data_IF_468941769430
#
_entry.id   IF_468941769430
#
_cell.length_a   1.000
_cell.length_b   1.000
_cell.length_c   1.000
_cell.angle_alpha   90.00
_cell.angle_beta   90.00
_cell.angle_gamma   90.00
#
_symmetry.space_group_name_H-M   'P 1'
#
loop_
_entity.id
_entity.type
_entity.pdbx_description
1 polymer ?
#
# COMPACT_ATOMS: atom_id res chain seq x y z
N UNK A 1 11.38 -5.72 -56.58
CA UNK A 1 11.19 -6.92 -55.85
C UNK A 1 11.20 -6.12 -54.06
N UNK A 2 10.17 -6.26 -53.03
CA UNK A 2 10.07 -6.01 -52.18
C UNK A 2 9.58 -6.96 -51.72
N UNK A 3 10.50 -7.86 -50.29
CA UNK A 3 9.82 -8.50 -49.46
C UNK A 3 8.86 -8.43 -48.20
N UNK A 4 7.88 -8.96 -48.61
CA UNK A 4 6.92 -8.45 -47.68
C UNK A 4 6.68 -9.68 -46.76
N UNK A 5 7.51 -9.33 -45.28
CA UNK A 5 7.46 -10.82 -44.26
C UNK A 5 5.79 -10.68 -43.61
N UNK A 6 5.57 -11.71 -43.71
CA UNK A 6 4.33 -11.53 -43.12
C UNK A 6 4.77 -11.78 -41.58
N UNK A 7 4.65 -11.25 -40.69
CA UNK A 7 4.87 -11.70 -39.31
C UNK A 7 3.15 -12.08 -39.34
N UNK A 8 3.14 -13.45 -38.62
CA UNK A 8 1.67 -13.91 -38.27
C UNK A 8 1.72 -13.76 -36.73
N UNK A 9 0.94 -12.97 -36.38
CA UNK A 9 1.00 -12.97 -34.48
C UNK A 9 -0.27 -14.12 -34.40
N UNK A 10 0.22 -14.44 -33.06
CA UNK A 10 -0.64 -15.72 -32.52
C UNK A 10 -1.72 -15.01 -31.92
N UNK A 11 -2.89 -15.10 -32.04
CA UNK A 11 -4.06 -14.79 -31.42
C UNK A 11 -4.80 -15.30 -30.83
N UNK A 12 -4.49 -16.47 -30.29
CA UNK A 12 -4.97 -17.13 -29.35
C UNK A 12 -5.15 -17.38 -27.41
N UNK A 13 -4.12 -16.54 -26.93
CA UNK A 13 -3.75 -16.65 -25.27
C UNK A 13 -3.92 -15.05 -24.93
N UNK A 14 -3.55 -14.08 -25.21
CA UNK A 14 -4.16 -12.95 -24.86
C UNK A 14 -5.55 -12.35 -24.14
N UNK A 15 -7.18 -13.13 -24.54
CA UNK A 15 -8.04 -12.97 -24.50
C UNK A 15 -8.88 -13.62 -23.68
N UNK A 16 -7.91 -14.73 -22.81
CA UNK A 16 -8.84 -15.34 -21.67
C UNK A 16 -9.12 -14.88 -20.38
N UNK A 17 -8.63 -13.83 -19.87
CA UNK A 17 -8.71 -13.23 -18.44
C UNK A 17 -9.35 -12.27 -19.20
N UNK A 18 -9.71 -11.53 -19.90
CA UNK A 18 -11.03 -10.17 -20.33
C UNK A 18 -12.27 -11.10 -20.50
N UNK A 19 -12.48 -12.15 -21.18
CA UNK A 19 -13.34 -12.94 -21.09
C UNK A 19 -14.01 -13.58 -19.72
N UNK A 20 -13.34 -13.85 -18.96
CA UNK A 20 -13.61 -14.13 -17.08
C UNK A 20 -13.95 -13.03 -16.40
N UNK A 21 -13.83 -11.85 -16.65
CA UNK A 21 -13.71 -10.88 -15.62
C UNK A 21 -14.92 -10.24 -16.51
N UNK A 22 -15.00 -10.30 -17.70
CA UNK A 22 -16.72 -9.69 -18.04
C UNK A 22 -18.19 -11.00 -17.57
N UNK A 23 -17.35 -12.16 -17.48
CA UNK A 23 -18.68 -13.36 -17.51
C UNK A 23 -19.15 -12.59 -15.73
N UNK A 24 -18.21 -12.24 -14.95
CA UNK A 24 -18.24 -11.67 -13.55
C UNK A 24 -19.72 -10.97 -13.29
N UNK A 25 -19.75 -9.82 -14.47
CA UNK A 25 -21.14 -9.12 -14.52
C UNK A 25 -22.59 -9.39 -15.37
N UNK A 26 -22.30 -10.42 -15.71
CA UNK A 26 -23.46 -11.09 -16.45
C UNK A 26 -24.10 -11.94 -14.58
N UNK A 27 -23.19 -12.21 -13.85
CA UNK A 27 -23.95 -12.33 -13.00
C UNK A 27 -24.55 -11.85 -11.86
N UNK A 28 -25.49 -11.91 -11.50
CA UNK A 28 -26.93 -10.55 -10.67
C UNK A 28 -26.69 -11.15 -9.16
N UNK A 29 -26.11 -12.30 -8.45
CA UNK A 29 -25.75 -12.65 -6.92
C UNK A 29 -23.94 -12.04 -7.09
N UNK A 30 -23.86 -11.28 -5.76
CA UNK A 30 -23.03 -10.74 -5.65
C UNK A 30 -21.88 -11.75 -4.67
N UNK A 31 -22.71 -12.66 -4.02
CA UNK A 31 -21.46 -13.64 -3.34
C UNK A 31 -20.75 -14.56 -4.53
N UNK A 32 -20.99 -14.90 -5.90
CA UNK A 32 -21.18 -15.33 -6.76
C UNK A 32 -20.15 -14.42 -7.69
N UNK A 33 -20.47 -13.40 -7.79
CA UNK A 33 -19.47 -12.06 -8.18
C UNK A 33 -18.24 -12.13 -7.88
N UNK A 34 -18.35 -12.20 -6.19
CA UNK A 34 -16.86 -11.72 -5.98
C UNK A 34 -16.27 -13.03 -5.30
N UNK A 35 -16.71 -14.47 -5.05
CA UNK A 35 -16.00 -14.99 -5.47
C UNK A 35 -15.35 -15.82 -6.68
N UNK A 36 -15.94 -15.42 -7.82
CA UNK A 36 -15.71 -15.44 -9.06
C UNK A 36 -14.69 -14.18 -9.22
N UNK A 37 -14.57 -13.37 -8.50
CA UNK A 37 -13.17 -12.33 -8.62
C UNK A 37 -12.42 -12.80 -7.89
N UNK A 38 -12.43 -13.25 -6.93
CA UNK A 38 -11.45 -13.67 -6.02
C UNK A 38 -10.53 -15.05 -6.76
N UNK A 39 -11.63 -16.09 -7.68
CA UNK A 39 -11.12 -16.89 -8.38
C UNK A 39 -9.82 -16.46 -9.45
N UNK A 40 -10.57 -15.21 -9.99
CA UNK A 40 -10.21 -14.50 -11.12
C UNK A 40 -8.55 -13.82 -10.98
N UNK A 41 -8.74 -13.21 -9.30
CA UNK A 41 -7.46 -12.72 -8.73
C UNK A 41 -6.28 -13.55 -8.70
N UNK A 42 -6.78 -14.78 -8.24
CA UNK A 42 -5.74 -16.47 -7.44
C UNK A 42 -5.47 -16.80 -9.05
N UNK A 43 -6.35 -16.81 -10.46
CA UNK A 43 -5.69 -17.63 -11.40
C UNK A 43 -4.83 -16.51 -12.38
N UNK A 44 -4.85 -14.79 -12.01
CA UNK A 44 -4.03 -13.91 -12.98
C UNK A 44 -2.49 -14.10 -12.25
N UNK A 45 -1.85 -14.71 -13.09
CA UNK A 45 -0.20 -14.43 -12.81
C UNK A 45 0.17 -12.83 -13.18
N UNK A 46 -0.72 -12.17 -13.89
CA UNK A 46 -0.68 -11.00 -14.61
C UNK A 46 -1.22 -9.99 -13.47
N UNK A 47 -0.09 -8.81 -13.02
CA UNK A 47 -0.31 -7.84 -12.13
C UNK A 47 -2.00 -7.20 -12.36
N UNK A 48 -2.11 -6.27 -11.31
CA UNK A 48 -3.80 -6.10 -11.54
C UNK A 48 -3.33 -5.21 -12.63
N UNK A 49 -2.60 -4.19 -13.32
CA UNK A 49 -2.21 -3.46 -13.83
C UNK A 49 -1.47 -3.78 -15.52
N UNK A 50 -2.11 -5.12 -15.89
CA UNK A 50 -1.75 -6.13 -16.87
C UNK A 50 -3.08 -6.66 -17.07
N UNK A 51 -3.66 -6.52 -15.72
CA UNK A 51 -5.20 -6.66 -16.20
C UNK A 51 -6.35 -5.75 -16.88
N UNK A 52 -5.42 -4.60 -17.36
CA UNK A 52 -5.95 -3.06 -17.27
C UNK A 52 -6.16 -3.41 -18.82
N UNK A 53 -5.70 -3.90 -19.73
CA UNK A 53 -6.25 -4.32 -21.15
C UNK A 53 -7.07 -5.10 -21.42
N UNK A 54 -7.90 -5.97 -20.10
CA UNK A 54 -9.27 -6.70 -20.47
C UNK A 54 -10.44 -6.14 -21.16
N UNK A 55 -10.62 -5.04 -20.24
CA UNK A 55 -11.63 -3.94 -20.70
C UNK A 55 -11.77 -2.96 -21.82
N UNK A 56 -10.47 -2.57 -22.61
CA UNK A 56 -10.69 -1.79 -23.97
C UNK A 56 -11.40 -2.65 -24.84
N UNK A 57 -11.32 -4.13 -25.21
CA UNK A 57 -12.19 -4.89 -25.86
C UNK A 57 -14.02 -5.00 -25.79
N UNK A 58 -13.86 -4.53 -24.51
CA UNK A 58 -15.74 -4.39 -24.38
C UNK A 58 -16.63 -3.91 -25.59
N UNK A 59 -17.28 -4.54 -25.70
CA UNK A 59 -19.13 -3.85 -26.42
C UNK A 59 -19.26 -2.83 -25.30
N UNK A 60 -19.98 -2.03 -26.01
CA UNK A 60 -20.98 -1.15 -25.58
C UNK A 60 -21.81 -1.61 -24.87
N UNK A 61 -22.33 -3.06 -24.78
CA UNK A 61 -23.66 -3.57 -23.95
C UNK A 61 -23.17 -3.96 -22.89
N UNK A 62 -21.09 -4.58 -22.76
CA UNK A 62 -20.76 -5.30 -21.86
C UNK A 62 -20.37 -4.19 -20.92
N UNK A 63 -20.01 -2.76 -21.38
CA UNK A 63 -19.20 -1.32 -20.98
C UNK A 63 -21.05 -1.09 -20.02
N UNK A 64 -21.69 -0.80 -20.67
CA UNK A 64 -23.43 -0.43 -19.71
C UNK A 64 -23.76 -1.65 -19.00
N UNK A 65 -23.65 -3.06 -19.01
CA UNK A 65 -23.85 -3.73 -18.05
C UNK A 65 -22.53 -3.50 -16.92
N UNK A 66 -21.87 -3.32 -16.83
CA UNK A 66 -20.68 -3.13 -15.97
C UNK A 66 -21.03 -2.06 -14.98
N UNK A 67 -20.89 -1.36 -15.74
CA UNK A 67 -21.57 0.25 -15.29
C UNK A 67 -22.65 0.47 -14.36
N UNK A 68 -23.84 -0.30 -14.99
CA UNK A 68 -24.67 -0.44 -14.01
C UNK A 68 -24.58 -1.33 -12.67
N UNK A 69 -23.67 -2.51 -12.88
CA UNK A 69 -23.56 -3.22 -12.00
C UNK A 69 -22.28 -2.50 -10.54
N UNK A 70 -21.24 -1.51 -11.23
CA UNK A 70 -20.34 -0.59 -10.47
C UNK A 70 -21.81 0.30 -9.48
N UNK A 71 -23.01 0.47 -9.94
CA UNK A 71 -23.84 1.52 -9.77
C UNK A 71 -24.86 0.68 -9.05
N UNK A 72 -25.12 -0.61 -8.82
CA UNK A 72 -25.88 -1.06 -7.99
C UNK A 72 -25.90 -0.39 -6.28
N UNK A 73 -27.03 -0.14 -5.93
CA UNK A 73 -26.71 -0.12 -4.08
C UNK A 73 -26.14 -0.93 -3.22
N UNK A 74 -26.95 -2.14 -3.18
CA UNK A 74 -26.01 -3.34 -2.58
C UNK A 74 -24.49 -3.68 -2.82
N UNK A 75 -24.34 -3.48 -4.46
CA UNK A 75 -22.72 -4.06 -4.67
C UNK A 75 -22.12 -2.99 -3.69
N UNK A 76 -22.68 -1.53 -4.28
CA UNK A 76 -21.50 -0.26 -3.56
C UNK A 76 -21.86 -0.63 -1.90
N UNK A 77 -22.67 -1.12 -1.30
CA UNK A 77 -22.88 -1.32 0.34
C UNK A 77 -21.76 -2.41 0.60
N UNK A 78 -21.89 -3.59 -0.36
CA UNK A 78 -20.89 -4.26 -0.29
C UNK A 78 -19.40 -3.99 -0.57
N UNK A 79 -18.71 -3.02 -1.50
CA UNK A 79 -17.51 -2.68 -1.53
C UNK A 79 -17.21 -1.54 -0.20
N UNK A 80 -18.02 -1.08 -0.16
CA UNK A 80 -18.32 -0.11 1.22
C UNK A 80 -18.04 -0.89 2.87
N UNK A 81 -18.58 -1.74 2.64
CA UNK A 81 -18.07 -2.72 3.91
C UNK A 81 -16.86 -3.63 3.79
N UNK A 82 -16.26 -3.74 2.92
CA UNK A 82 -14.82 -4.48 2.28
C UNK A 82 -13.92 -3.07 2.99
N UNK A 83 -14.38 -2.05 2.30
CA UNK A 83 -13.65 -1.03 3.04
C UNK A 83 -13.42 -0.78 4.25
N UNK A 84 -14.52 -0.85 5.28
CA UNK A 84 -14.90 -0.95 6.54
C UNK A 84 -13.86 -1.66 7.35
N UNK A 85 -14.08 -3.11 6.48
CA UNK A 85 -13.37 -4.38 7.54
C UNK A 85 -11.69 -3.63 6.91
N UNK A 86 -11.66 -3.20 5.87
CA UNK A 86 -10.21 -2.94 5.77
C UNK A 86 -9.41 -2.15 6.85
N UNK A 87 -10.37 -0.96 7.37
CA UNK A 87 -10.34 -0.51 8.40
C UNK A 87 -10.15 -1.21 10.00
N UNK A 88 -10.96 -1.71 10.10
CA UNK A 88 -11.10 -2.47 11.36
C UNK A 88 -11.58 -4.26 10.94
N UNK A 89 -10.58 -4.76 10.85
CA UNK A 89 -10.08 -6.02 10.24
C UNK A 89 -10.37 -7.08 11.63
N UNK A 90 -10.60 -6.63 12.62
CA UNK A 90 -10.76 -7.25 14.31
C UNK A 90 -12.26 -7.40 14.11
N UNK A 91 -12.93 -6.42 13.61
CA UNK A 91 -14.69 -6.90 13.46
C UNK A 91 -14.80 -7.66 12.09
N UNK A 92 -14.54 -8.06 11.55
CA UNK A 92 -14.61 -9.19 10.93
C UNK A 92 -14.81 -10.25 10.77
N UNK A 93 -14.53 -10.81 12.41
CA UNK A 93 -14.76 -12.05 12.63
C UNK A 93 -15.11 -11.95 14.28
N UNK A 94 -16.07 -12.84 15.10
CA UNK A 94 -16.89 -12.59 16.45
C UNK A 94 -15.73 -13.60 17.43
N UNK A 95 -14.63 -13.92 16.64
CA UNK A 95 -13.40 -14.72 17.60
C UNK A 95 -12.52 -13.89 17.60
N UNK A 96 -11.58 -13.85 18.75
CA UNK A 96 -10.37 -13.30 18.98
C UNK A 96 -9.28 -14.30 18.39
N UNK A 97 -9.05 -13.15 17.26
CA UNK A 97 -7.98 -13.11 16.41
C UNK A 97 -7.07 -12.85 16.73
N UNK A 98 -5.48 -14.01 16.09
CA UNK A 98 -4.17 -13.74 16.61
C UNK A 98 -3.72 -12.45 16.00
N UNK A 99 -2.77 -11.45 16.04
CA UNK A 99 -2.59 -10.64 15.43
C UNK A 99 -1.90 -10.83 14.34
N UNK A 100 -0.87 -11.51 14.23
CA UNK A 100 -0.35 -12.13 12.87
C UNK A 100 -1.77 -12.24 11.46
N UNK A 101 -2.58 -13.30 11.93
CA UNK A 101 -3.69 -13.34 11.27
C UNK A 101 -4.74 -12.31 10.94
N UNK A 102 -4.65 -11.30 12.01
CA UNK A 102 -5.79 -10.27 11.67
C UNK A 102 -4.50 -8.80 10.06
N UNK A 103 -3.06 -9.01 10.56
CA UNK A 103 -2.05 -8.35 9.25
C UNK A 103 -2.69 -9.22 8.16
N UNK A 104 -2.76 -10.76 8.02
CA UNK A 104 -2.98 -11.24 6.93
C UNK A 104 -4.58 -10.96 6.18
N UNK A 105 -5.20 -11.05 7.46
CA UNK A 105 -6.77 -10.44 6.66
C UNK A 105 -7.09 -9.12 6.26
N UNK A 106 -6.10 -8.01 7.36
CA UNK A 106 -6.16 -6.84 6.13
C UNK A 106 -5.22 -6.76 4.94
N UNK A 107 -4.23 -7.37 4.61
CA UNK A 107 -3.65 -7.37 3.28
C UNK A 107 -4.38 -7.70 2.23
N UNK A 108 -5.34 -8.88 2.46
CA UNK A 108 -6.34 -9.31 1.79
C UNK A 108 -7.87 -8.14 1.42
N UNK A 109 -7.95 -7.92 2.58
CA UNK A 109 -9.12 -6.92 2.26
C UNK A 109 -8.81 -5.61 0.96
N UNK A 110 -7.44 -5.10 1.47
CA UNK A 110 -6.44 -3.94 1.19
C UNK A 110 -6.65 -4.72 -0.58
N UNK A 111 -6.12 -5.75 -0.94
CA UNK A 111 -6.21 -6.26 -1.96
C UNK A 111 -7.44 -6.36 -2.74
N UNK A 112 -8.52 -6.87 -2.39
CA UNK A 112 -10.06 -7.17 -2.56
C UNK A 112 -10.38 -5.67 -3.07
N UNK A 113 -10.33 -4.86 -1.71
CA UNK A 113 -11.10 -3.24 -2.37
C UNK A 113 -9.66 -2.35 -3.35
N UNK A 114 -8.91 -2.63 -3.41
CA UNK A 114 -7.94 -1.82 -4.22
C UNK A 114 -8.22 -2.23 -5.71
N UNK A 115 -8.33 -3.72 -6.15
CA UNK A 115 -8.44 -4.40 -7.14
C UNK A 115 -9.91 -4.10 -8.08
N UNK A 116 -10.98 -3.83 -6.49
CA UNK A 116 -12.50 -3.35 -7.02
C UNK A 116 -12.19 -2.06 -7.65
N UNK A 117 -11.33 -1.18 -7.18
CA UNK A 117 -11.46 0.35 -7.37
C UNK A 117 -11.01 0.78 -8.60
N UNK A 118 -9.83 -0.41 -8.92
CA UNK A 118 -9.00 -0.10 -10.11
C UNK A 118 -10.20 -0.84 -11.81
N UNK A 119 -10.57 -1.49 -11.26
CA UNK A 119 -11.51 -2.21 -12.31
C UNK A 119 -12.65 -0.95 -12.32
N UNK A 120 -13.14 -0.51 -11.30
CA UNK A 120 -14.03 0.54 -11.67
C UNK A 120 -13.61 1.79 -12.60
N UNK A 121 -12.26 2.15 -12.26
CA UNK A 121 -11.59 3.35 -12.41
C UNK A 121 -11.28 3.02 -14.10
N UNK A 122 -10.71 1.96 -14.42
CA UNK A 122 -10.46 1.21 -16.01
C UNK A 122 -11.86 1.33 -16.87
N UNK A 123 -13.36 1.35 -16.04
CA UNK A 123 -14.49 1.21 -16.76
C UNK A 123 -14.73 2.58 -16.98
N UNK A 124 -14.39 3.29 -16.10
CA UNK A 124 -14.92 4.73 -16.39
C UNK A 124 -14.04 5.53 -17.06
N UNK A 125 -12.89 4.90 -16.89
CA UNK A 125 -11.76 5.90 -18.35
C UNK A 125 -12.56 5.30 -20.15
N UNK A 126 -12.71 3.73 -19.93
CA UNK A 126 -13.14 3.19 -20.82
C UNK A 126 -14.43 3.85 -21.67
N UNK A 127 -15.53 3.83 -20.26
CA UNK A 127 -16.54 4.62 -21.23
C UNK A 127 -16.66 6.38 -21.69
N UNK A 128 -15.69 7.14 -20.72
CA UNK A 128 -15.49 8.21 -21.51
C UNK A 128 -14.71 8.33 -22.67
N UNK A 129 -13.82 7.44 -23.02
CA UNK A 129 -13.27 7.45 -24.61
C UNK A 129 -14.48 7.20 -25.41
N UNK A 130 -15.23 6.09 -25.10
CA UNK A 130 -16.64 5.73 -25.75
C UNK A 130 -17.67 7.02 -25.81
N UNK A 131 -18.03 7.73 -25.17
CA UNK A 131 -18.56 8.99 -24.85
C UNK A 131 -19.96 8.93 -24.21
N UNK A 132 -19.58 7.43 -23.51
CA UNK A 132 -20.71 6.78 -22.36
C UNK A 132 -20.34 7.82 -20.85
N UNK A 133 -21.24 8.60 -20.51
CA UNK A 133 -21.36 9.12 -19.05
C UNK A 133 -21.11 8.03 -18.25
N UNK A 134 -19.83 8.00 -17.29
CA UNK A 134 -20.00 7.03 -16.28
C UNK A 134 -21.26 7.66 -15.26
N UNK A 135 -21.88 6.56 -13.95
CA UNK A 135 -23.23 7.07 -12.85
C UNK A 135 -21.85 7.26 -11.90
N UNK A 136 -22.31 8.12 -11.27
CA UNK A 136 -22.10 8.85 -10.04
C UNK A 136 -21.49 7.75 -8.87
N UNK A 137 -20.26 8.11 -8.21
CA UNK A 137 -19.21 7.40 -8.04
C UNK A 137 -19.83 7.43 -6.10
N UNK A 138 -20.24 6.13 -5.61
CA UNK A 138 -20.65 5.80 -4.62
C UNK A 138 -20.32 5.41 -3.91
N UNK A 139 -18.34 4.70 -3.98
CA UNK A 139 -17.44 4.13 -3.21
C UNK A 139 -16.59 4.64 -2.55
N UNK A 140 -16.59 4.19 -1.00
CA UNK A 140 -15.25 5.04 0.13
C UNK A 140 -14.28 4.72 -0.87
N UNK A 141 -13.59 6.08 -0.87
CA UNK A 141 -12.18 5.76 -1.36
C UNK A 141 -11.02 6.11 -0.30
N UNK A 142 -9.58 5.92 -0.59
CA UNK A 142 -8.88 5.92 0.50
C UNK A 142 -8.39 5.52 1.56
N UNK A 143 -7.88 6.03 3.26
CA UNK A 143 -7.17 4.79 3.76
C UNK A 143 -7.90 5.11 5.25
N UNK A 144 -8.98 6.25 5.23
CA UNK A 144 -9.51 6.47 6.81
C UNK A 144 -11.18 7.19 6.79
N UNK A 145 -12.21 6.65 7.66
CA UNK A 145 -13.29 7.52 7.78
C UNK A 145 -13.20 8.72 8.18
N UNK A 146 -13.93 9.79 7.69
CA UNK A 146 -13.94 11.09 8.44
C UNK A 146 -14.62 10.95 10.08
N UNK A 147 -14.00 11.62 10.84
CA UNK A 147 -15.04 11.29 12.23
C UNK A 147 -16.34 11.90 12.13
N UNK A 148 -16.91 10.89 13.08
CA UNK A 148 -18.52 10.61 12.69
C UNK A 148 -19.14 10.27 11.70
N UNK A 149 -18.56 9.75 10.82
CA UNK A 149 -19.19 8.72 9.59
C UNK A 149 -19.06 7.09 9.70
N UNK A 150 -20.67 6.93 9.96
CA UNK A 150 -20.60 5.10 10.27
C UNK A 150 -21.11 4.47 8.96
N UNK A 151 -20.22 3.40 8.62
CA UNK A 151 -21.30 2.17 7.49
C UNK A 151 -21.67 1.35 8.42
N UNK A 152 -22.87 0.97 7.92
CA UNK A 152 -23.79 0.60 8.28
C UNK A 152 -23.61 -1.09 7.49
N UNK A 153 -22.93 -1.68 8.42
CA UNK A 153 -22.64 -3.89 7.88
C UNK A 153 -23.28 -4.32 8.45
N UNK A 154 -23.77 -5.00 7.30
CA UNK A 154 -24.47 -6.18 7.99
C UNK A 154 -24.10 -7.92 7.67
N UNK A 155 -25.23 -8.65 8.52
CA UNK A 155 -24.55 -9.79 8.64
C UNK A 155 -24.12 -10.52 7.39
N UNK A 156 -24.60 -10.66 6.51
CA UNK A 156 -24.79 -11.39 4.94
C UNK A 156 -23.75 -10.75 4.08
N UNK A 157 -23.49 -9.24 4.46
CA UNK A 157 -21.87 -9.02 3.44
C UNK A 157 -21.07 -9.77 4.42
N UNK A 158 -20.83 -9.50 5.68
CA UNK A 158 -19.65 -9.56 6.50
C UNK A 158 -19.50 -11.09 6.22
N UNK A 159 -20.37 -12.09 5.80
CA UNK A 159 -20.12 -13.54 5.81
C UNK A 159 -19.90 -14.01 4.18
N UNK A 160 -19.86 -13.03 3.57
CA UNK A 160 -19.56 -12.63 1.68
C UNK A 160 -18.03 -12.23 1.52
N UNK A 161 -18.01 -11.38 2.66
CA UNK A 161 -16.16 -10.67 2.87
C UNK A 161 -15.53 -11.78 3.66
N UNK A 162 -15.73 -12.60 4.66
CA UNK A 162 -14.94 -13.99 5.35
C UNK A 162 -14.96 -15.22 4.38
N UNK A 163 -15.62 -15.59 3.13
CA UNK A 163 -15.51 -16.74 2.55
C UNK A 163 -14.83 -15.73 1.49
N UNK A 164 -14.41 -14.61 1.04
CA UNK A 164 -13.77 -13.97 0.07
C UNK A 164 -12.68 -13.66 0.31
N UNK A 165 -12.01 -13.75 1.65
CA UNK A 165 -11.23 -13.22 2.26
C UNK A 165 -10.08 -14.36 2.52
N UNK A 166 -10.71 -15.65 3.10
CA UNK A 166 -10.37 -16.90 3.00
C UNK A 166 -10.36 -17.50 1.83
N UNK A 167 -10.94 -17.11 0.54
CA UNK A 167 -10.60 -17.73 -1.09
C UNK A 167 -9.26 -17.22 -1.36
N UNK A 168 -8.58 -16.22 -0.78
CA UNK A 168 -8.28 -14.83 -1.60
C UNK A 168 -6.37 -15.48 -1.09
N UNK A 169 -5.83 -15.82 -2.09
CA UNK A 169 -4.47 -16.55 -1.82
C UNK A 169 -3.64 -15.36 -2.35
N UNK A 170 -2.48 -15.18 -1.53
CA UNK A 170 -1.06 -14.42 -1.43
C UNK A 170 -0.48 -14.31 -2.27
N UNK A 171 -0.63 -15.05 -3.58
CA UNK A 171 0.89 -15.31 -3.95
C UNK A 171 1.62 -13.89 -3.77
N UNK A 172 3.67 -14.87 -3.91
CA UNK A 172 4.41 -13.21 -3.28
C UNK A 172 4.68 -12.96 -4.91
N UNK A 173 4.32 -12.98 -6.02
CA UNK A 173 3.80 -11.79 -6.96
C UNK A 173 2.85 -11.42 -6.82
N UNK A 174 1.68 -11.19 -6.17
CA UNK A 174 0.91 -9.97 -6.30
C UNK A 174 1.22 -8.64 -5.12
N UNK A 175 2.50 -9.05 -4.45
CA UNK A 175 3.60 -8.53 -3.82
C UNK A 175 4.25 -7.52 -5.34
N UNK A 176 4.04 -7.23 -6.14
CA UNK A 176 4.70 -6.79 -7.44
C UNK A 176 5.48 -5.34 -7.43
N UNK A 177 6.43 -5.32 -7.88
CA UNK A 177 7.07 -4.29 -7.79
C UNK A 177 6.20 -2.58 -8.01
N UNK A 178 4.84 -2.51 -8.64
CA UNK A 178 3.88 -1.30 -8.35
C UNK A 178 3.42 -1.40 -6.52
N UNK A 179 3.54 -2.15 -5.61
CA UNK A 179 3.55 -1.90 -4.41
C UNK A 179 4.39 -1.24 -3.64
N UNK A 180 5.39 -0.92 -4.29
CA UNK A 180 6.60 -0.51 -3.67
C UNK A 180 6.65 1.70 -4.44
N UNK A 181 5.96 1.88 -5.50
CA UNK A 181 6.01 3.15 -5.80
C UNK A 181 4.51 3.56 -5.24
N UNK A 182 3.46 2.73 -4.88
CA UNK A 182 2.30 2.50 -3.99
C UNK A 182 2.94 3.27 -2.77
N UNK A 183 4.03 2.79 -2.13
CA UNK A 183 4.51 3.10 -1.05
C UNK A 183 5.25 4.33 -1.18
N UNK A 184 5.65 4.84 -2.02
CA UNK A 184 5.97 6.45 -2.29
C UNK A 184 4.98 7.48 -2.66
N UNK A 185 3.72 6.87 -2.46
CA UNK A 185 2.39 7.83 -2.61
C UNK A 185 2.15 7.62 -1.45
N UNK A 186 2.47 6.73 -0.14
CA UNK A 186 2.30 6.69 1.25
C UNK A 186 2.94 7.93 1.72
N UNK A 187 4.48 7.68 1.39
CA UNK A 187 5.06 9.28 1.88
C UNK A 187 4.39 10.41 1.35
N UNK A 188 3.58 10.17 0.51
CA UNK A 188 2.75 11.59 0.43
C UNK A 188 1.77 11.68 1.32
N UNK A 189 1.63 10.57 0.90
CA UNK A 189 -0.15 11.17 1.82
C UNK A 189 0.22 10.84 2.91
N UNK A 190 1.70 10.62 4.05
CA UNK A 190 1.93 11.53 5.30
C UNK A 190 1.84 13.47 5.14
N UNK A 191 1.48 13.73 4.42
CA UNK A 191 1.72 15.22 4.63
C UNK A 191 0.38 16.18 3.59
N UNK A 192 -0.80 14.38 3.47
CA UNK A 192 -2.12 15.28 3.21
C UNK A 192 -2.77 15.87 4.50
N UNK A 193 -2.91 17.07 4.09
CA UNK A 193 -4.00 18.32 4.83
C UNK A 193 -2.83 18.54 5.94
N UNK A 194 -2.40 17.70 7.32
CA UNK A 194 -1.42 17.52 8.32
C UNK A 194 -0.41 17.08 7.77
N UNK A 195 1.12 17.26 8.41
CA UNK A 195 1.90 15.84 8.52
C UNK A 195 1.64 15.27 10.09
N UNK A 196 1.70 14.22 9.09
CA UNK A 196 1.40 12.76 10.27
C UNK A 196 2.74 12.20 10.03
N UNK A 197 3.88 12.25 11.69
CA UNK A 197 4.75 11.42 11.44
C UNK A 197 4.69 10.27 11.75
N UNK A 198 4.14 9.47 12.16
CA UNK A 198 3.69 7.81 12.57
C UNK A 198 3.67 7.16 11.20
N UNK A 199 2.70 8.39 10.05
CA UNK A 199 2.34 7.77 8.53
C UNK A 199 3.58 7.56 7.88
N UNK A 200 4.63 9.11 8.12
CA UNK A 200 5.76 9.26 7.47
C UNK A 200 6.58 8.20 7.73
N UNK A 201 6.97 7.47 9.06
CA UNK A 201 7.53 6.59 9.67
C UNK A 201 7.22 5.30 9.21
N UNK A 202 6.20 5.03 9.46
CA UNK A 202 5.41 3.56 8.69
C UNK A 202 5.74 3.19 7.34
N UNK A 203 5.42 4.24 6.53
CA UNK A 203 5.74 4.55 5.48
C UNK A 203 7.14 3.77 4.65
N UNK A 204 7.73 4.95 5.51
CA UNK A 204 9.75 4.15 5.43
C UNK A 204 9.76 3.19 5.55
N UNK A 205 9.68 2.41 6.70
CA UNK A 205 9.67 1.22 7.51
C UNK A 205 9.64 0.27 6.43
N UNK A 206 7.73 0.72 6.09
CA UNK A 206 7.38 -0.76 4.95
C UNK A 206 8.56 -0.57 3.82
N UNK A 207 8.75 0.48 3.21
CA UNK A 207 9.99 0.06 2.34
C UNK A 207 11.40 0.08 2.27
N UNK A 208 11.68 0.18 3.58
CA UNK A 208 13.07 -0.49 4.12
C UNK A 208 12.88 -1.93 4.09
N UNK A 209 11.98 -2.45 4.91
CA UNK A 209 11.84 -3.67 5.01
C UNK A 209 11.50 -4.88 3.24
N UNK A 210 10.73 -4.07 2.57
CA UNK A 210 10.08 -4.33 0.90
C UNK A 210 11.01 -4.53 0.22
N UNK A 211 11.82 -3.26 0.33
CA UNK A 211 13.46 -3.43 -0.29
C UNK A 211 14.65 -3.66 -0.01
N UNK A 212 14.80 -4.59 1.08
CA UNK A 212 15.62 -5.58 1.61
C UNK A 212 15.67 -6.94 1.89
N UNK A 213 16.37 -7.21 1.11
CA UNK A 213 16.53 -8.77 1.78
C UNK A 213 16.76 -9.40 2.60
N UNK A 214 16.39 -9.84 3.60
CA UNK A 214 16.19 -10.92 5.07
C UNK A 214 17.47 -10.95 5.44
N UNK A 215 18.34 -11.56 4.46
CA UNK A 215 19.63 -12.08 4.62
C UNK A 215 20.85 -11.61 4.57
N UNK A 216 20.72 -10.08 3.99
CA UNK A 216 22.04 -9.00 4.27
C UNK A 216 22.15 -8.88 5.68
N UNK A 217 24.11 -8.51 5.91
CA UNK A 217 24.55 -7.87 6.53
C UNK A 217 24.72 -6.33 6.79
N UNK A 218 24.34 -5.99 8.16
CA UNK A 218 23.85 -4.38 8.24
C UNK A 218 24.30 -3.41 8.31
N UNK A 219 26.03 -3.92 7.51
CA UNK A 219 26.76 -2.53 7.48
C UNK A 219 26.19 -2.13 6.27
N UNK A 220 25.73 -3.22 5.25
CA UNK A 220 25.44 -2.85 3.95
C UNK A 220 24.17 -2.28 3.30
N UNK A 221 23.56 -2.56 4.43
CA UNK A 221 21.57 -2.46 3.79
C UNK A 221 21.43 -1.17 4.06
N UNK A 222 22.23 -0.04 4.29
CA UNK A 222 21.96 1.25 4.04
C UNK A 222 22.70 1.79 2.59
N UNK A 223 23.54 1.39 2.08
CA UNK A 223 23.91 1.73 0.38
C UNK A 223 22.72 0.75 -0.21
N UNK A 224 22.78 -0.44 -0.28
CA UNK A 224 21.65 -0.87 -1.04
C UNK A 224 20.29 -0.34 -0.94
N UNK A 225 19.92 0.15 0.46
CA UNK A 225 18.45 0.61 0.30
C UNK A 225 18.28 1.70 -0.20
N UNK A 226 19.73 2.62 -0.07
CA UNK A 226 19.68 4.07 -0.78
C UNK A 226 19.69 3.78 -2.19
N UNK A 227 20.53 2.83 -2.95
CA UNK A 227 20.48 2.73 -3.97
C UNK A 227 18.75 2.16 -4.69
N UNK A 228 18.53 1.36 -4.16
CA UNK A 228 17.11 0.87 -4.40
C UNK A 228 15.58 1.91 -4.24
N UNK A 229 16.15 2.91 -3.63
CA UNK A 229 15.36 4.39 -3.25
C UNK A 229 15.72 5.10 -5.03
N UNK A 230 17.06 5.41 -4.79
CA UNK A 230 16.98 6.26 -5.81
C UNK A 230 16.35 5.54 -7.29
N UNK A 231 16.42 3.91 -7.63
CA UNK A 231 15.57 3.40 -8.90
C UNK A 231 14.57 3.36 -8.35
N UNK A 232 13.65 3.48 -7.51
CA UNK A 232 12.33 4.13 -7.53
C UNK A 232 11.52 5.81 -7.81
N UNK A 233 12.64 6.67 -7.41
CA UNK A 233 12.55 8.03 -7.67
C UNK A 233 13.13 7.89 -9.07
N UNK A 234 14.09 7.19 -10.00
CA UNK A 234 13.91 7.42 -11.26
C UNK A 234 12.84 7.32 -12.32
N UNK A 235 11.94 6.28 -11.43
CA UNK A 235 10.89 6.34 -12.00
C UNK A 235 9.10 7.45 -12.01
N UNK A 236 9.79 8.34 -11.26
CA UNK A 236 9.08 9.38 -11.01
C UNK A 236 9.34 10.50 -11.80
N UNK A 237 8.13 10.93 -12.20
CA UNK A 237 8.52 12.67 -13.35
C UNK A 237 9.38 13.47 -12.32
N UNK A 238 10.21 14.72 -13.00
CA UNK A 238 10.97 15.51 -12.34
C UNK A 238 9.95 16.35 -11.52
N UNK A 239 8.75 16.70 -11.93
CA UNK A 239 7.76 17.75 -11.15
C UNK A 239 7.63 16.62 -9.50
N UNK A 240 7.50 15.66 -9.91
CA UNK A 240 7.23 14.54 -8.62
C UNK A 240 7.78 14.34 -8.05
N UNK A 241 9.43 14.63 -8.41
CA UNK A 241 10.58 14.36 -7.39
C UNK A 241 10.56 16.03 -6.52
N UNK A 242 10.14 16.72 -7.51
CA UNK A 242 10.22 18.03 -6.79
C UNK A 242 9.20 18.37 -5.48
N UNK A 243 8.00 17.98 -5.70
CA UNK A 243 6.67 17.69 -4.77
C UNK A 243 6.95 17.16 -3.55
N UNK A 244 8.04 15.73 -3.80
CA UNK A 244 8.01 15.09 -2.64
C UNK A 244 9.61 15.97 -1.64
N UNK A 245 10.44 16.51 -2.79
CA UNK A 245 11.15 17.46 -1.89
C UNK A 245 10.66 18.32 -1.14
N UNK A 246 9.74 18.87 -1.38
CA UNK A 246 8.97 19.99 -0.85
C UNK A 246 8.44 19.81 0.29
N UNK A 247 7.41 18.87 0.22
CA UNK A 247 7.09 17.72 1.66
C UNK A 247 8.06 17.27 2.55
N UNK A 248 9.35 17.37 2.12
CA UNK A 248 10.60 16.47 2.82
C UNK A 248 11.39 17.69 3.90
N UNK A 249 11.69 19.11 2.62
CA UNK A 249 11.94 20.12 3.42
C UNK A 249 11.21 21.28 4.11
N UNK A 250 9.96 20.91 4.54
CA UNK A 250 9.18 21.21 5.58
C UNK A 250 9.85 21.35 6.93
N UNK A 251 9.48 22.25 7.89
CA UNK A 251 9.58 22.07 9.54
C UNK A 251 9.09 21.15 10.01
N UNK A 252 8.00 20.63 9.70
CA UNK A 252 7.37 19.60 10.51
C UNK A 252 8.16 18.36 10.61
N UNK A 253 8.85 17.92 9.03
CA UNK A 253 9.51 16.88 9.14
C UNK A 253 11.02 17.62 9.60
N UNK A 254 11.72 18.44 9.54
CA UNK A 254 12.84 18.95 10.22
C UNK A 254 12.31 18.87 11.66
N UNK A 255 11.38 19.26 12.16
CA UNK A 255 10.97 18.81 14.04
C UNK A 255 11.14 17.13 14.26
N UNK A 256 10.60 16.38 13.13
CA UNK A 256 10.67 15.03 13.33
C UNK A 256 11.86 14.57 13.53
N UNK A 257 12.83 15.04 12.73
CA UNK A 257 14.30 14.60 12.56
C UNK A 257 14.74 14.85 13.21
N UNK A 258 15.06 16.69 13.98
CA UNK A 258 15.61 16.99 14.89
C UNK A 258 14.96 16.14 16.57
N UNK A 259 13.56 15.58 16.80
CA UNK A 259 13.99 14.85 17.55
C UNK A 259 14.13 13.48 17.53
N UNK A 260 14.28 12.90 16.91
CA UNK A 260 15.16 11.43 16.33
C UNK A 260 16.75 11.54 17.15
N UNK A 261 17.18 12.62 15.79
CA UNK A 261 18.66 12.78 15.67
C UNK A 261 19.07 13.42 17.50
N UNK A 262 18.14 14.31 17.85
CA UNK A 262 18.90 14.41 19.42
C UNK A 262 19.03 12.95 20.60
N UNK A 263 17.64 12.20 20.59
CA UNK A 263 17.96 11.03 20.85
C UNK A 263 19.31 9.88 20.98
N UNK A 264 19.51 9.71 19.39
CA UNK A 264 20.48 8.85 18.80
C UNK A 264 21.67 9.81 19.24
N UNK A 265 22.15 11.11 19.35
CA UNK A 265 23.11 11.80 20.38
C UNK A 265 23.44 11.62 21.58
N UNK A 266 22.41 10.77 21.82
CA UNK A 266 22.09 10.85 23.65
C UNK A 266 21.53 11.54 24.42
N UNK A 267 21.08 12.60 24.22
CA UNK A 267 20.36 13.66 24.63
C UNK A 267 19.51 13.13 25.65
N UNK A 268 18.99 13.85 26.70
CA UNK A 268 18.22 13.59 27.58
C UNK A 268 17.24 14.37 27.64
N UNK A 269 15.90 13.72 27.44
CA UNK A 269 14.51 14.37 27.62
C UNK A 269 13.62 14.35 28.71
N UNK A 270 12.70 15.47 29.64
CA UNK A 270 12.05 15.19 30.42
C UNK A 270 11.06 13.99 30.43
N UNK A 271 10.85 14.10 29.46
CA UNK A 271 9.14 13.09 28.79
C UNK A 271 9.73 11.69 28.15
N UNK A 272 10.85 11.54 28.08
CA UNK A 272 11.68 10.12 27.42
C UNK A 272 12.40 8.98 28.53
N UNK A 273 11.87 8.15 28.55
CA UNK A 273 12.40 7.28 30.10
C UNK A 273 13.84 6.93 29.21
N UNK A 274 14.69 6.11 30.30
CA UNK A 274 15.71 5.80 29.85
C UNK A 274 15.80 4.64 28.28
N UNK A 275 16.02 4.73 27.31
CA UNK A 275 16.05 3.48 26.62
C UNK A 275 17.05 2.48 26.84
N UNK A 276 16.75 0.72 26.65
CA UNK A 276 17.70 0.05 26.63
C UNK A 276 18.34 0.02 25.64
N UNK A 277 19.25 -1.01 25.17
CA UNK A 277 19.69 -1.35 24.05
C UNK A 277 19.21 -1.74 22.71
N UNK A 278 17.56 -2.06 22.37
CA UNK A 278 17.35 -2.55 21.70
C UNK A 278 16.20 -1.55 21.11
N UNK A 279 15.71 -0.81 22.01
CA UNK A 279 15.06 0.53 22.15
C UNK A 279 15.90 1.70 21.58
N UNK A 280 16.86 1.83 22.30
CA UNK A 280 18.21 2.98 21.60
C UNK A 280 18.51 2.22 19.27
N UNK A 281 18.28 1.02 19.65
CA UNK A 281 18.80 0.48 18.08
C UNK A 281 17.41 0.79 17.13
N UNK A 282 16.37 0.59 17.80
CA UNK A 282 14.86 0.84 17.06
C UNK A 282 15.16 2.17 16.35
N UNK A 283 15.13 3.03 17.49
CA UNK A 283 15.17 4.59 17.14
C UNK A 283 16.11 5.13 16.18
N UNK A 284 17.42 4.09 15.99
CA UNK A 284 19.06 4.85 15.56
C UNK A 284 18.57 3.97 13.61
N UNK A 285 17.89 2.90 13.69
CA UNK A 285 17.68 2.20 12.22
C UNK A 285 16.34 2.95 11.97
N UNK A 286 15.33 3.28 12.62
CA UNK A 286 14.52 4.00 12.00
C UNK A 286 14.71 6.04 11.72
N UNK A 287 15.74 6.75 12.08
CA UNK A 287 16.07 7.74 12.06
C UNK A 287 17.15 7.57 10.90
N UNK A 288 17.90 6.39 10.60
CA UNK A 288 18.66 6.01 9.15
C UNK A 288 17.88 5.89 8.38
N UNK A 289 17.11 5.04 8.78
CA UNK A 289 16.23 4.89 7.29
C UNK A 289 15.50 6.48 6.56
N UNK A 290 14.68 6.97 7.35
CA UNK A 290 14.52 8.46 6.91
C UNK A 290 15.14 8.93 6.35
N UNK A 291 16.71 9.25 6.90
CA UNK A 291 17.55 10.13 6.23
C UNK A 291 17.88 9.23 4.62
N UNK A 292 17.91 8.13 4.99
CA UNK A 292 18.16 6.87 3.38
C UNK A 292 17.50 7.68 2.46
N UNK A 293 16.17 7.47 2.85
CA UNK A 293 14.96 7.66 1.88
C UNK A 293 14.85 8.89 1.08
N UNK A 294 14.93 9.98 2.05
CA UNK A 294 15.29 11.38 1.81
C UNK A 294 16.61 12.29 1.37
N UNK A 295 17.68 11.53 1.63
CA UNK A 295 19.33 11.43 0.61
C UNK A 295 19.05 11.13 -0.25
N UNK A 296 18.39 10.18 -0.63
CA UNK A 296 18.12 9.13 -2.32
C UNK A 296 17.57 10.06 -3.27
N UNK A 297 16.68 10.78 -3.23
CA UNK A 297 15.55 11.67 -3.64
C UNK A 297 16.30 12.69 -4.14
N UNK A 298 17.32 13.44 -3.20
CA UNK A 298 18.37 14.63 -3.47
C UNK A 298 19.28 13.98 -4.37
N UNK A 299 20.06 12.78 -4.04
CA UNK A 299 21.08 12.38 -5.29
C UNK A 299 20.13 12.04 -6.93
N UNK A 300 18.59 11.56 -6.66
CA UNK A 300 17.86 11.71 -7.97
C UNK A 300 17.48 12.73 -8.93
N UNK A 301 17.39 14.24 -8.02
CA UNK A 301 17.40 15.47 -8.39
C UNK A 301 18.65 15.65 -9.13
N UNK A 302 19.42 15.48 -8.57
CA UNK A 302 21.32 15.63 -8.69
C UNK A 302 21.29 15.33 -10.49
N UNK A 303 21.16 13.97 -10.50
CA UNK A 303 20.96 13.44 -11.71
C UNK A 303 20.28 14.02 -12.56
N UNK A 304 19.25 15.01 -12.49
CA UNK A 304 18.39 15.39 -13.19
C UNK A 304 18.74 16.67 -13.26
N UNK A 305 20.39 17.07 -12.89
CA UNK A 305 20.78 18.84 -12.78
C UNK A 305 19.77 19.33 -11.82
N UNK A 306 19.15 19.21 -11.15
CA UNK A 306 18.66 19.97 -10.14
C UNK A 306 18.88 20.11 -8.55
N UNK A 307 20.00 20.73 -7.94
CA UNK A 307 20.57 21.72 -6.79
C UNK A 307 19.40 21.67 -5.98
N UNK A 308 19.54 20.95 -4.87
CA UNK A 308 18.47 20.88 -3.98
C UNK A 308 19.70 21.19 -2.64
N UNK A 309 19.25 21.71 -1.04
CA UNK A 309 20.04 21.94 -0.04
C UNK A 309 19.54 20.91 0.35
N UNK A 310 20.51 20.37 1.60
CA UNK A 310 20.56 19.58 2.78
C UNK A 310 19.50 19.27 3.57
N UNK A 311 18.22 18.29 3.76
CA UNK A 311 17.71 18.70 4.84
C UNK A 311 17.99 18.97 6.31
N UNK A 312 17.99 20.23 6.70
CA UNK A 312 18.61 20.47 8.10
C UNK A 312 17.39 19.35 9.62
N UNK A 313 18.67 18.62 9.88
CA UNK A 313 18.03 18.24 11.27
C UNK A 313 19.49 18.41 12.37
N UNK A 314 20.02 19.21 12.29
CA UNK A 314 21.29 19.76 13.42
C UNK A 314 20.67 21.57 13.43
N UNK A 315 20.05 21.48 14.66
CA UNK A 315 19.25 22.86 14.43
C UNK A 315 20.33 23.22 15.79
N UNK A 316 20.99 24.27 15.16
CA UNK A 316 21.92 25.42 15.98
C UNK A 316 21.10 25.76 17.28
N UNK A 317 19.86 25.59 17.34
CA UNK A 317 19.03 26.29 18.71
C UNK A 317 18.60 25.17 19.37
N UNK A 318 19.02 25.12 20.53
CA UNK A 318 18.95 24.51 22.03
C UNK A 318 17.65 24.28 22.12
N UNK A 319 16.52 25.25 21.90
CA UNK A 319 15.09 25.07 22.45
C UNK A 319 14.01 25.28 21.68
N UNK A 320 14.18 23.89 20.72
CA UNK A 320 12.74 24.08 20.11
C UNK A 320 11.78 23.01 20.83
N UNK A 321 10.94 23.40 21.52
CA UNK A 321 9.77 22.32 22.18
C UNK A 321 9.23 21.17 20.92
N UNK A 322 9.61 20.45 21.37
CA UNK A 322 9.53 18.92 20.73
C UNK A 322 7.94 18.90 21.32
N UNK A 323 7.18 18.91 19.49
CA UNK A 323 6.07 18.55 20.01
C UNK A 323 5.13 17.37 20.25
N UNK A 324 4.09 17.30 21.08
CA UNK A 324 3.36 15.78 21.41
C UNK A 324 3.56 15.01 20.18
N UNK A 325 3.19 15.07 18.63
CA UNK A 325 3.11 14.15 17.77
C UNK A 325 4.50 13.60 17.33
N UNK A 326 5.37 14.16 17.86
CA UNK A 326 6.65 13.84 17.90
C UNK A 326 7.07 12.87 18.59
N UNK A 327 6.89 13.21 19.92
CA UNK A 327 6.81 12.53 21.29
C UNK A 327 6.23 10.99 21.02
N UNK A 328 4.55 11.37 20.73
CA UNK A 328 4.25 9.97 20.42
C UNK A 328 4.86 9.00 19.33
N UNK A 329 5.54 9.66 18.25
CA UNK A 329 5.90 8.78 17.43
C UNK A 329 7.05 8.16 17.84
N UNK A 330 8.16 8.89 18.79
CA UNK A 330 9.00 7.43 19.24
C UNK A 330 8.77 6.40 19.50
N UNK A 331 8.03 6.96 21.23
CA UNK A 331 7.14 6.09 21.91
C UNK A 331 6.51 4.42 20.56
N UNK A 332 5.84 5.10 19.90
CA UNK A 332 5.16 4.07 18.85
C UNK A 332 6.99 3.15 18.40
N UNK A 333 7.85 4.12 17.52
CA UNK A 333 8.81 3.57 17.48
C UNK A 333 9.10 2.44 18.09
N UNK A 334 9.80 2.64 19.72
CA UNK A 334 9.88 2.56 20.47
C UNK A 334 9.15 0.76 21.07
N UNK A 335 7.88 1.01 20.86
CA UNK A 335 7.27 -0.12 20.66
C UNK A 335 7.03 -1.11 20.01
N UNK A 336 6.86 -1.01 18.41
CA UNK A 336 6.74 -1.40 17.34
C UNK A 336 7.88 -2.18 16.67
N UNK A 337 8.94 -1.51 16.66
CA UNK A 337 10.09 -1.60 15.81
C UNK A 337 11.20 -2.18 16.83
N UNK A 338 11.34 -2.30 18.14
CA UNK A 338 12.00 -2.76 18.63
C UNK A 338 12.15 -4.31 18.13
N UNK A 339 13.58 -5.40 17.99
CA UNK A 339 13.33 -6.15 17.64
C UNK A 339 13.39 -7.38 18.94
N UNK A 340 12.37 -7.52 18.98
CA UNK A 340 11.81 -8.82 19.61
C UNK A 340 12.33 -10.00 18.45
N UNK A 341 12.75 -10.97 19.35
CA UNK A 341 12.99 -12.38 17.99
C UNK A 341 12.15 -12.59 17.34
N UNK A 342 12.73 -12.53 16.32
CA UNK A 342 11.52 -12.60 15.36
C UNK A 342 11.90 -14.74 14.97
N UNK A 343 10.08 -15.43 14.82
CA UNK A 343 10.39 -16.88 14.37
C UNK A 343 10.14 -16.37 13.28
N UNK A 344 11.46 -17.31 12.08
CA UNK A 344 11.27 -16.98 10.75
C UNK A 344 9.74 -17.55 9.98
N UNK A 345 9.40 -16.62 9.51
CA UNK A 345 8.16 -15.96 8.50
C UNK A 345 8.02 -17.77 7.45
N UNK A 346 9.03 -18.26 7.36
CA UNK A 346 8.75 -19.51 6.74
C UNK A 346 8.26 -20.94 7.67
N UNK A 347 8.56 -20.52 9.05
CA UNK A 347 8.42 -21.15 10.04
C UNK A 347 6.56 -21.05 10.09
N UNK A 348 6.26 -19.85 10.74
CA UNK A 348 4.87 -19.22 10.87
C UNK A 348 3.99 -20.21 9.49
N UNK A 349 4.21 -19.61 8.13
CA UNK A 349 3.42 -19.91 7.20
C UNK A 349 3.34 -21.36 7.31
N UNK A 350 4.12 -22.20 7.52
CA UNK A 350 3.96 -23.53 7.89
C UNK A 350 3.05 -24.33 8.69
N UNK A 351 3.51 -23.49 9.51
CA UNK A 351 2.85 -23.84 11.06
C UNK A 351 0.85 -23.15 10.27
N UNK A 352 0.83 -22.00 10.08
CA UNK A 352 -0.34 -21.67 9.67
C UNK A 352 -1.37 -22.73 8.75
N UNK A 353 -0.21 -23.58 7.49
CA UNK A 353 -0.94 -24.08 6.65
C UNK A 353 -1.04 -25.97 7.40
N UNK A 354 -0.10 -25.97 7.92
CA UNK A 354 -0.45 -27.21 8.73
C UNK A 354 -1.91 -27.35 9.96
N UNK A 355 -2.43 -25.85 10.16
CA UNK A 355 -3.18 -25.89 10.99
C UNK A 355 -4.33 -25.92 10.40
N UNK A 356 -4.77 -25.22 9.15
CA UNK A 356 -5.74 -25.20 8.07
C UNK A 356 -6.00 -26.43 7.37
N UNK A 357 -4.62 -28.08 6.68
CA UNK A 357 -5.29 -28.76 6.69
C UNK A 357 -5.60 -29.75 8.03
N UNK A 358 -5.68 -29.22 9.00
CA UNK A 358 -6.13 -30.38 10.38
C UNK A 358 -7.71 -30.01 10.49
N UNK A 359 -8.40 -29.20 10.30
CA UNK A 359 -9.87 -28.95 10.58
C UNK A 359 -10.25 -29.06 8.82
#
# INVERSE_FOLDING_TARGET
MQNRAKFSISTNQDHLPAKQLQQLFSKLEFSVWLEGFVNFLNKSKVTPLESVAVVHDWSMDELHAALDYFSNSKFVGLVNAIFFYKMHPDQLFTDAIHPEKLVSIQMRLEVLHYSIELVQQQLYEVALQNALTPKIDYFLHGEELPPGVMIETNEELRQMIQTAVKGLKLNSSLTNPKRVIDSLYDLRRAYKFCFNPNRFIDAVMLLHQNLLPEALQQEQNSIIFQEKMMDLYSQLTTVECLDLYGYFANNDTHNLLYTFFNIVRGDTFDWLPLLNNEEKTAVIEVFNAMCCVMEALRIELRKRHLLTEPYQYDLTKPNMEIEQQNRNAVFRVIKIYKRTHVISEDVIEQLFQYMEETD
#
